data_IF_472471614454
#
_entry.id   IF_472471614454
#
_cell.length_a   1.000
_cell.length_b   1.000
_cell.length_c   1.000
_cell.angle_alpha   90.00
_cell.angle_beta   90.00
_cell.angle_gamma   90.00
#
_symmetry.space_group_name_H-M   'P 1'
#
loop_
_entity.id
_entity.type
_entity.pdbx_description
1 polymer ?
#
# COMPACT_ATOMS: atom_id res chain seq x y z
N UNK A 1 8.29 5.52 -6.43
CA UNK A 1 6.78 5.64 -5.27
C UNK A 1 6.50 4.16 -5.14
N UNK A 2 6.86 3.54 -3.43
CA UNK A 2 6.56 2.27 -2.72
C UNK A 2 5.43 1.99 -2.26
N UNK A 3 3.78 1.58 -3.24
CA UNK A 3 2.47 1.50 -2.98
C UNK A 3 2.11 0.90 -1.52
N UNK A 4 2.91 -0.22 -1.46
CA UNK A 4 2.92 -1.35 -0.10
C UNK A 4 3.89 -1.71 0.33
N UNK A 5 4.10 -2.29 1.38
CA UNK A 5 4.70 -3.27 2.18
C UNK A 5 4.35 -4.43 2.49
N UNK A 6 5.11 -5.59 1.80
CA UNK A 6 4.22 -7.30 2.57
C UNK A 6 5.69 -7.39 3.65
N UNK A 7 4.65 -8.01 5.28
CA UNK A 7 5.56 -8.09 6.08
C UNK A 7 5.15 -9.43 6.49
N UNK A 8 6.39 -10.20 6.40
CA UNK A 8 6.22 -12.04 7.34
C UNK A 8 6.81 -11.60 8.72
N UNK A 9 5.73 -12.56 9.65
CA UNK A 9 5.98 -12.17 10.95
C UNK A 9 7.23 -13.28 11.18
N UNK A 10 8.66 -12.66 11.42
CA UNK A 10 9.50 -13.49 11.81
C UNK A 10 10.13 -13.24 13.32
N UNK A 11 10.03 -13.83 14.08
CA UNK A 11 11.20 -13.98 15.41
C UNK A 11 11.56 -13.95 16.30
N UNK A 12 10.64 -12.02 16.18
CA UNK A 12 11.78 -11.12 17.66
C UNK A 12 10.13 -10.37 18.65
N UNK A 13 9.17 -10.20 18.06
CA UNK A 13 8.25 -9.91 18.88
C UNK A 13 7.47 -10.92 18.79
N UNK A 14 6.45 -11.40 20.14
CA UNK A 14 5.53 -11.74 20.30
C UNK A 14 4.50 -12.42 19.16
N UNK A 15 3.94 -13.39 18.98
CA UNK A 15 2.92 -13.81 17.39
C UNK A 15 1.96 -13.00 18.20
N UNK A 16 0.98 -13.02 18.98
CA UNK A 16 0.45 -12.49 19.90
C UNK A 16 0.51 -10.78 19.88
N UNK A 17 1.16 -10.29 20.05
CA UNK A 17 1.44 -9.13 20.15
C UNK A 17 1.17 -7.89 18.84
N UNK A 18 2.10 -8.94 17.73
CA UNK A 18 2.52 -8.61 16.52
C UNK A 18 1.03 -8.65 15.61
N UNK A 19 0.07 -9.24 16.54
CA UNK A 19 -1.10 -10.02 15.89
C UNK A 19 -2.00 -9.05 16.46
N UNK A 20 -1.97 -8.34 17.13
CA UNK A 20 -2.56 -7.47 18.24
C UNK A 20 -2.54 -5.87 17.51
N UNK A 21 -1.35 -6.09 17.47
CA UNK A 21 -0.48 -4.66 16.65
C UNK A 21 -1.50 -4.18 14.76
N UNK A 22 -1.16 -5.73 14.26
CA UNK A 22 -1.80 -5.46 12.86
C UNK A 22 -3.55 -5.55 12.85
N UNK A 23 -3.76 -6.05 13.70
CA UNK A 23 -5.27 -6.17 13.70
C UNK A 23 -5.60 -4.47 14.09
N UNK A 24 -5.26 -4.18 15.06
CA UNK A 24 -5.11 -2.38 15.34
C UNK A 24 -5.33 -1.68 13.94
N UNK A 25 -3.89 -1.86 13.19
CA UNK A 25 -3.81 -1.23 11.63
C UNK A 25 -4.89 -1.80 10.69
N UNK A 26 -5.40 -2.62 10.94
CA UNK A 26 -6.57 -2.92 9.75
C UNK A 26 -7.78 -2.39 10.23
N UNK A 27 -7.73 -1.97 11.41
CA UNK A 27 -9.32 -1.18 11.86
C UNK A 27 -9.11 0.25 11.38
N UNK A 28 -7.75 0.42 11.67
CA UNK A 28 -7.81 1.97 10.78
C UNK A 28 -7.47 2.23 9.11
N UNK A 29 -7.62 0.67 8.54
CA UNK A 29 -7.30 0.64 7.01
C UNK A 29 -6.11 0.52 6.23
N UNK A 30 -5.05 0.54 7.73
CA UNK A 30 -3.47 0.76 7.04
C UNK A 30 -2.96 -0.56 7.00
N UNK A 31 -3.77 -2.23 7.28
CA UNK A 31 -3.27 -3.21 7.22
C UNK A 31 -4.33 -3.95 6.57
N UNK A 32 -3.87 -5.47 5.66
CA UNK A 32 -5.32 -6.25 5.41
C UNK A 32 -4.00 -7.70 5.30
N UNK A 33 -4.55 -8.19 6.18
CA UNK A 33 -4.20 -9.83 5.93
C UNK A 33 -3.80 -10.37 4.32
N UNK A 34 -3.27 -11.07 3.73
CA UNK A 34 -2.99 -11.60 2.60
C UNK A 34 -3.85 -12.74 2.74
N UNK A 35 -4.02 -13.58 3.41
CA UNK A 35 -4.74 -14.97 3.70
C UNK A 35 -5.19 -14.76 4.98
N UNK A 36 -6.17 -16.05 4.88
CA UNK A 36 -6.89 -16.59 5.83
C UNK A 36 -5.92 -16.69 7.12
N UNK A 37 -4.73 -17.27 6.87
CA UNK A 37 -3.58 -17.89 8.09
C UNK A 37 -3.07 -16.69 8.68
N UNK A 38 -3.32 -15.46 8.48
CA UNK A 38 -2.74 -14.51 8.51
C UNK A 38 -1.18 -13.98 9.20
N UNK A 39 -0.53 -14.61 8.59
CA UNK A 39 1.28 -14.84 8.45
C UNK A 39 1.36 -13.45 7.67
N UNK A 40 1.08 -13.76 6.86
CA UNK A 40 1.47 -12.26 6.04
C UNK A 40 0.44 -10.89 5.55
N UNK A 41 1.15 -10.06 5.48
CA UNK A 41 0.25 -8.87 5.83
C UNK A 41 0.65 -7.62 4.45
N UNK A 42 -0.39 -6.96 4.29
CA UNK A 42 -0.05 -6.08 3.65
C UNK A 42 -0.13 -4.93 4.66
N UNK A 43 0.87 -3.33 4.48
CA UNK A 43 1.20 -2.40 5.28
C UNK A 43 1.09 -1.58 4.32
N UNK A 44 0.35 -0.41 4.57
CA UNK A 44 -0.20 0.94 3.83
C UNK A 44 0.47 1.91 4.75
N UNK A 45 1.07 3.40 3.84
CA UNK A 45 1.33 4.51 4.77
C UNK A 45 -0.04 5.33 4.08
N UNK A 46 -0.62 4.85 3.56
CA UNK A 46 -1.91 6.41 3.31
C UNK A 46 -2.93 4.49 2.98
N UNK A 47 -4.27 5.34 3.37
CA UNK A 47 -5.78 4.15 3.22
C UNK A 47 -5.75 3.88 1.89
N UNK A 48 -6.35 2.77 1.27
CA UNK A 48 -6.35 2.60 -0.10
C UNK A 48 -7.59 3.60 -1.00
N UNK A 49 -8.01 4.77 0.00
CA UNK A 49 -8.75 5.41 -0.29
C UNK A 49 -7.92 7.04 -0.79
N UNK A 50 -7.04 7.08 0.53
CA UNK A 50 -6.19 8.38 -0.08
C UNK A 50 -4.71 7.82 -1.15
N UNK A 51 -4.60 6.69 -1.20
CA UNK A 51 -4.23 6.15 -2.50
C UNK A 51 -4.82 6.54 -3.54
N UNK A 52 -6.09 6.24 -3.55
CA UNK A 52 -6.74 5.96 -4.81
C UNK A 52 -6.92 7.68 -5.23
N UNK A 53 -6.83 8.71 -4.75
CA UNK A 53 -6.76 10.13 -4.57
C UNK A 53 -5.26 10.55 -5.13
N UNK A 54 -4.50 10.09 -4.43
CA UNK A 54 -3.21 10.33 -4.87
C UNK A 54 -2.78 10.27 -6.15
N UNK A 55 -3.33 8.80 -6.88
CA UNK A 55 -3.01 8.30 -7.98
C UNK A 55 -3.79 9.26 -8.92
N UNK A 56 -4.89 9.45 -8.56
CA UNK A 56 -5.79 9.79 -9.46
C UNK A 56 -5.23 11.47 -9.60
N UNK A 57 -4.62 12.24 -8.41
CA UNK A 57 -4.24 13.49 -8.61
C UNK A 57 -3.22 13.63 -9.49
N UNK A 58 -2.09 12.89 -9.38
CA UNK A 58 -0.95 12.62 -10.69
C UNK A 58 -1.47 12.48 -11.72
N UNK A 59 -2.46 11.50 -11.94
CA UNK A 59 -3.08 11.27 -13.36
C UNK A 59 -3.86 12.56 -13.99
N UNK A 60 -4.68 13.61 -13.11
CA UNK A 60 -4.95 14.74 -13.53
C UNK A 60 -3.92 15.76 -13.86
N UNK A 61 -3.08 16.06 -13.35
CA UNK A 61 -1.92 17.18 -13.30
C UNK A 61 -0.84 16.61 -14.49
N UNK A 62 -0.91 15.08 -14.88
CA UNK A 62 0.00 14.42 -15.70
C UNK A 62 -0.81 14.81 -17.17
N UNK A 63 -1.97 15.11 -17.16
CA UNK A 63 -2.31 14.58 -18.25
C UNK A 63 -2.97 13.65 -18.66
N UNK A 64 -3.01 12.12 -18.13
CA UNK A 64 -3.42 10.86 -17.85
C UNK A 64 -4.62 10.76 -17.72
N UNK A 65 -5.56 11.55 -17.39
CA UNK A 65 -7.16 11.22 -16.76
C UNK A 65 -7.68 10.42 -18.23
N UNK A 66 -8.43 9.27 -18.20
CA UNK A 66 -8.99 8.55 -19.60
C UNK A 66 -8.17 7.61 -20.01
N UNK A 67 -6.60 7.96 -19.83
CA UNK A 67 -6.01 6.77 -20.91
C UNK A 67 -5.40 5.46 -19.76
N UNK A 68 -4.70 4.69 -20.76
CA UNK A 68 -4.43 3.48 -20.00
C UNK A 68 -2.56 3.61 -19.79
N UNK A 69 -2.84 3.05 -18.32
CA UNK A 69 -1.06 2.95 -18.38
C UNK A 69 -0.96 1.70 -17.38
N UNK A 70 0.53 1.21 -17.05
CA UNK A 70 1.05 0.06 -16.85
C UNK A 70 1.59 0.94 -15.08
N UNK A 71 1.42 -0.30 -14.46
CA UNK A 71 1.94 0.55 -12.76
C UNK A 71 3.46 0.45 -13.12
N UNK A 72 4.29 0.14 -14.18
CA UNK A 72 5.67 0.55 -14.20
C UNK A 72 5.89 2.32 -14.54
N UNK A 73 4.86 2.17 -15.38
CA UNK A 73 4.64 4.03 -15.67
C UNK A 73 4.48 4.91 -14.54
N UNK A 74 3.32 4.28 -13.81
CA UNK A 74 3.02 4.47 -12.79
C UNK A 74 3.90 5.02 -11.32
N UNK A 75 4.90 4.08 -11.05
CA UNK A 75 5.93 3.32 -10.19
C UNK A 75 7.45 3.98 -10.39
N UNK A 76 7.83 3.87 -12.11
CA UNK A 76 8.95 4.28 -11.94
C UNK A 76 9.10 4.83 -13.95
N UNK A 77 8.04 5.57 -14.30
CA UNK A 77 8.11 6.48 -15.00
C UNK A 77 8.96 7.47 -14.83
N UNK A 78 8.73 8.02 -16.25
CA UNK A 78 10.00 9.82 -15.89
C UNK A 78 9.13 10.62 -15.38
N UNK A 79 7.79 10.71 -15.29
CA UNK A 79 6.34 11.23 -14.32
C UNK A 79 6.56 11.50 -13.18
N UNK A 80 7.49 10.36 -12.57
CA UNK A 80 7.55 9.57 -11.11
C UNK A 80 8.84 9.93 -10.13
N UNK A 81 9.78 10.28 -10.78
CA UNK A 81 10.84 10.20 -10.28
C UNK A 81 11.23 11.23 -9.11
N UNK A 82 10.63 12.25 -8.86
CA UNK A 82 10.55 13.48 -8.24
C UNK A 82 9.82 13.86 -7.29
N UNK A 83 9.40 12.62 -6.76
CA UNK A 83 8.06 12.42 -5.54
C UNK A 83 8.88 11.64 -4.27
#
# INVERSE_FOLDING_TARGET
MRLFLVVLLEGKLSVEAAQLILDNLAKSGNACPLDKSKQRWLIYWHTLDEWAEIIYNWAQDNGFVGSVCTLFELTQGDNTVDQ
#
